data_IF_458973630563
#
_entry.id   IF_458973630563
#
_cell.length_a   1.000
_cell.length_b   1.000
_cell.length_c   1.000
_cell.angle_alpha   90.00
_cell.angle_beta   90.00
_cell.angle_gamma   90.00
#
_symmetry.space_group_name_H-M   'P 1'
#
loop_
_entity.id
_entity.type
_entity.pdbx_description
1 polymer ?
#
# COMPACT_ATOMS: atom_id res chain seq x y z
N UNK A 1 20.55 11.59 -25.95
CA UNK A 1 18.92 12.17 -25.32
C UNK A 1 19.08 12.32 -24.61
N UNK A 2 18.52 14.00 -24.33
CA UNK A 2 19.12 14.99 -22.94
C UNK A 2 18.27 14.52 -21.93
N UNK A 3 18.11 15.04 -20.86
CA UNK A 3 17.72 15.08 -19.40
C UNK A 3 16.07 15.72 -19.64
N UNK A 4 15.38 16.03 -19.18
CA UNK A 4 13.85 16.27 -19.26
C UNK A 4 14.23 16.96 -17.68
N UNK A 5 13.93 18.71 -18.47
CA UNK A 5 13.74 19.94 -17.25
C UNK A 5 12.66 20.79 -17.88
N UNK A 6 11.85 21.10 -16.64
CA UNK A 6 10.81 22.19 -16.66
C UNK A 6 10.49 22.91 -16.04
N UNK A 7 11.08 23.95 -16.14
CA UNK A 7 10.68 25.39 -15.89
C UNK A 7 12.67 25.66 -15.24
N UNK A 8 12.42 26.07 -13.59
CA UNK A 8 14.11 26.79 -13.82
C UNK A 8 13.72 27.01 -11.99
N UNK A 9 14.95 26.48 -11.69
CA UNK A 9 15.31 26.92 -9.64
C UNK A 9 16.60 27.67 -9.72
N UNK A 10 16.39 28.39 -8.72
CA UNK A 10 17.56 29.55 -8.59
C UNK A 10 17.79 29.35 -7.14
N UNK A 11 19.35 28.92 -6.29
CA UNK A 11 18.76 28.59 -4.75
C UNK A 11 19.18 30.43 -4.78
N UNK A 12 19.06 30.62 -3.16
CA UNK A 12 19.15 31.73 -2.89
C UNK A 12 20.38 31.87 -2.80
N UNK A 13 21.37 32.98 -2.62
CA UNK A 13 22.60 33.65 -2.70
C UNK A 13 22.80 34.34 -1.91
N UNK A 14 23.06 34.36 -0.65
CA UNK A 14 22.89 34.87 0.59
C UNK A 14 24.48 36.21 0.54
N UNK A 15 25.33 35.50 0.04
CA UNK A 15 26.51 36.27 -0.49
C UNK A 15 26.30 37.65 -1.61
N UNK A 16 25.45 37.71 -2.43
CA UNK A 16 25.28 38.31 -3.40
C UNK A 16 23.76 38.82 -3.25
N UNK A 17 22.79 38.70 -1.90
CA UNK A 17 21.50 39.14 -1.56
C UNK A 17 20.72 38.99 -3.01
N UNK A 18 20.29 37.58 -3.00
CA UNK A 18 19.49 37.37 -4.21
C UNK A 18 18.95 36.34 -3.66
N UNK A 19 17.49 36.26 -3.96
CA UNK A 19 16.46 35.67 -2.69
C UNK A 19 16.48 34.41 -3.86
N UNK A 20 15.78 33.13 -3.69
CA UNK A 20 15.57 31.72 -4.15
C UNK A 20 14.50 32.30 -5.03
N UNK A 21 14.63 31.35 -5.76
CA UNK A 21 13.46 31.54 -7.41
C UNK A 21 13.35 30.45 -8.09
N UNK A 22 11.54 30.51 -7.84
CA UNK A 22 11.45 29.14 -8.35
C UNK A 22 10.17 29.77 -9.67
N UNK A 23 10.28 29.28 -10.99
CA UNK A 23 9.98 29.64 -12.35
C UNK A 23 9.50 28.55 -12.39
N UNK A 24 8.40 27.79 -12.67
CA UNK A 24 7.29 26.80 -12.95
C UNK A 24 7.05 26.49 -15.09
N UNK A 25 6.67 25.59 -14.83
CA UNK A 25 6.22 25.18 -16.19
C UNK A 25 5.70 24.37 -16.23
N UNK A 26 4.39 24.18 -17.74
CA UNK A 26 3.78 22.99 -17.71
C UNK A 26 4.30 21.78 -18.13
N UNK A 27 3.56 20.45 -17.21
CA UNK A 27 4.27 19.07 -17.20
C UNK A 27 3.14 18.85 -16.67
N UNK A 28 2.75 17.23 -17.46
CA UNK A 28 1.19 16.56 -17.22
C UNK A 28 0.29 17.54 -17.06
N UNK A 29 -0.25 17.57 -15.54
CA UNK A 29 -1.22 18.01 -15.12
C UNK A 29 -1.15 19.17 -14.41
N UNK A 30 -0.15 19.82 -14.29
CA UNK A 30 -0.01 21.35 -13.76
C UNK A 30 1.45 22.18 -14.09
N UNK A 31 1.57 23.10 -13.23
CA UNK A 31 3.20 24.14 -13.36
C UNK A 31 3.84 23.77 -12.10
N UNK A 32 4.80 23.11 -12.84
CA UNK A 32 5.99 22.99 -12.08
C UNK A 32 7.76 23.19 -12.03
N UNK A 33 8.05 22.94 -11.23
CA UNK A 33 9.81 22.96 -11.72
C UNK A 33 10.03 21.15 -11.44
N UNK A 34 10.85 20.72 -12.52
CA UNK A 34 11.32 18.85 -12.42
C UNK A 34 12.71 19.88 -13.24
N UNK A 35 13.80 18.86 -12.78
CA UNK A 35 14.74 18.28 -13.43
C UNK A 35 15.56 17.28 -12.97
N UNK A 36 15.51 16.55 -13.82
CA UNK A 36 15.90 15.16 -14.36
C UNK A 36 17.55 14.79 -14.15
N UNK A 37 18.32 16.19 -14.43
CA UNK A 37 19.89 15.96 -14.57
C UNK A 37 20.32 16.17 -13.09
N UNK A 38 19.66 17.00 -12.51
CA UNK A 38 19.62 16.91 -10.95
C UNK A 38 19.50 15.71 -10.45
N UNK A 39 18.04 15.30 -10.37
CA UNK A 39 17.48 14.32 -9.02
C UNK A 39 18.22 13.02 -10.13
N UNK A 40 19.49 12.77 -10.94
CA UNK A 40 20.23 12.19 -11.57
C UNK A 40 21.45 11.41 -11.22
N UNK A 41 22.27 12.75 -11.69
CA UNK A 41 23.88 13.17 -11.35
C UNK A 41 23.79 14.04 -9.89
N UNK A 42 23.31 15.05 -9.40
CA UNK A 42 23.07 15.95 -8.38
C UNK A 42 22.19 15.97 -7.55
N UNK A 43 22.45 14.96 -6.45
CA UNK A 43 21.50 14.21 -5.35
C UNK A 43 21.33 15.16 -4.30
N UNK A 44 22.07 16.38 -4.33
CA UNK A 44 22.08 17.26 -3.58
C UNK A 44 21.04 18.71 -3.84
N UNK A 45 21.06 18.80 -4.68
CA UNK A 45 20.18 19.62 -5.93
C UNK A 45 18.78 19.38 -5.79
N UNK A 46 18.05 20.96 -5.95
CA UNK A 46 16.61 20.48 -5.73
C UNK A 46 16.27 20.00 -7.39
N UNK A 47 15.40 19.14 -7.57
CA UNK A 47 15.01 18.77 -8.90
C UNK A 47 13.11 18.43 -8.87
N UNK A 48 12.59 18.82 -7.69
CA UNK A 48 11.38 19.02 -7.70
C UNK A 48 10.76 19.93 -7.26
N UNK A 49 9.90 20.86 -7.75
CA UNK A 49 9.20 21.44 -6.34
C UNK A 49 7.46 22.11 -7.43
N UNK A 50 6.53 21.12 -6.87
CA UNK A 50 4.74 21.36 -7.00
C UNK A 50 4.09 22.54 -7.43
N UNK A 51 3.41 22.33 -7.54
CA UNK A 51 2.57 23.49 -8.04
C UNK A 51 2.38 24.60 -7.08
N UNK A 52 1.50 24.04 -6.15
CA UNK A 52 0.53 24.47 -5.41
C UNK A 52 1.34 25.10 -3.92
N UNK A 53 2.59 24.86 -3.78
CA UNK A 53 3.51 25.15 -2.72
C UNK A 53 4.90 25.04 -3.13
N UNK A 54 6.09 25.95 -2.35
CA UNK A 54 7.40 26.15 -2.60
C UNK A 54 7.91 25.50 -1.70
N UNK A 55 8.10 24.09 -1.35
CA UNK A 55 8.66 23.10 -0.83
C UNK A 55 9.11 22.34 -2.36
N UNK A 56 10.27 22.70 -1.68
CA UNK A 56 11.70 22.27 -2.65
C UNK A 56 12.22 20.67 -2.24
N UNK A 57 12.40 19.32 -3.17
CA UNK A 57 12.97 18.54 -3.38
C UNK A 57 13.99 18.06 -3.77
N UNK A 58 15.08 17.22 -2.90
CA UNK A 58 16.25 16.79 -3.86
C UNK A 58 15.92 15.36 -3.99
N UNK A 59 16.81 14.51 -4.51
CA UNK A 59 16.61 13.13 -4.50
C UNK A 59 16.83 12.38 -3.20
N UNK A 60 17.41 12.69 -2.48
CA UNK A 60 17.43 12.63 -1.27
C UNK A 60 15.96 12.72 -0.06
N UNK A 61 15.11 13.43 -0.78
CA UNK A 61 13.87 13.32 0.34
C UNK A 61 13.40 12.56 -0.48
N UNK A 62 12.99 11.98 -2.01
CA UNK A 62 12.58 11.02 -2.52
C UNK A 62 13.21 9.47 -2.16
N UNK A 63 14.30 9.60 -1.85
CA UNK A 63 14.45 8.37 -1.72
C UNK A 63 14.47 8.11 0.05
N UNK A 64 13.81 9.09 0.81
CA UNK A 64 14.01 9.10 2.45
C UNK A 64 12.21 9.01 2.12
N UNK A 65 11.59 8.92 1.62
CA UNK A 65 10.08 9.08 1.43
C UNK A 65 9.58 7.66 1.12
N UNK A 66 10.71 7.04 0.22
CA UNK A 66 10.54 5.65 -0.37
C UNK A 66 11.71 4.88 0.58
N UNK A 67 11.65 5.19 1.94
CA UNK A 67 12.58 3.98 2.70
C UNK A 67 13.92 3.53 2.09
N UNK A 68 14.87 4.49 1.09
CA UNK A 68 15.88 3.94 0.24
C UNK A 68 15.49 3.40 -0.82
N UNK A 69 14.58 2.81 -1.19
CA UNK A 69 14.24 1.93 -2.21
C UNK A 69 14.41 3.04 -3.55
N UNK A 70 15.17 2.74 -4.18
CA UNK A 70 15.75 3.30 -5.37
C UNK A 70 14.78 3.48 -6.86
N UNK A 71 14.04 2.04 -6.94
CA UNK A 71 13.41 1.71 -7.99
C UNK A 71 12.05 2.55 -7.93
N UNK A 72 11.67 2.65 -6.81
CA UNK A 72 10.43 3.52 -6.07
C UNK A 72 10.48 4.62 -5.94
N UNK A 73 12.17 5.26 -5.55
CA UNK A 73 11.88 6.67 -5.60
C UNK A 73 11.77 7.49 -7.23
N UNK A 74 12.38 6.32 -8.00
CA UNK A 74 12.43 6.80 -9.47
C UNK A 74 11.51 7.01 -10.18
N UNK A 75 10.70 5.90 -9.77
CA UNK A 75 9.03 5.71 -10.35
C UNK A 75 8.14 6.44 -9.74
N UNK A 76 8.12 7.29 -7.99
CA UNK A 76 7.80 8.40 -7.76
C UNK A 76 8.00 9.61 -8.38
N UNK A 77 9.79 9.94 -8.45
CA UNK A 77 10.27 11.14 -9.49
C UNK A 77 9.50 11.32 -10.80
N UNK A 78 9.60 10.55 -11.64
CA UNK A 78 9.01 10.29 -13.11
C UNK A 78 7.49 10.80 -13.07
N UNK A 79 6.91 10.03 -12.48
CA UNK A 79 5.01 10.26 -12.00
C UNK A 79 4.61 11.84 -11.51
N UNK A 80 5.99 12.57 -10.44
CA UNK A 80 5.57 13.76 -10.14
C UNK A 80 4.96 14.85 -11.43
N UNK A 81 3.64 15.23 -11.21
CA UNK A 81 3.37 16.04 -12.78
C UNK A 81 2.36 17.64 -11.84
N UNK A 82 2.11 17.18 -10.86
CA UNK A 82 1.74 18.45 -10.22
C UNK A 82 1.49 18.43 -8.59
N UNK A 83 1.79 17.52 -8.38
CA UNK A 83 1.30 17.36 -6.64
C UNK A 83 2.53 16.82 -5.83
N UNK A 84 2.14 16.85 -4.70
CA UNK A 84 3.86 16.91 -3.56
C UNK A 84 3.81 15.33 -3.61
N UNK A 85 5.21 14.79 -3.11
CA UNK A 85 5.74 13.47 -4.13
C UNK A 85 4.69 12.95 -2.50
N UNK A 86 4.59 13.24 -1.36
CA UNK A 86 4.09 12.93 -0.32
C UNK A 86 2.40 12.49 -0.20
N UNK A 87 1.64 13.07 -1.24
CA UNK A 87 0.32 13.03 -1.76
C UNK A 87 0.17 12.04 -3.28
N UNK A 88 1.26 11.93 -3.95
CA UNK A 88 1.17 10.60 -4.57
C UNK A 88 1.35 9.23 -4.00
N UNK A 89 2.35 9.28 -3.15
CA UNK A 89 2.93 8.05 -2.33
C UNK A 89 1.08 7.61 -1.61
N UNK A 90 0.51 7.88 -0.99
CA UNK A 90 -0.68 8.36 -0.35
C UNK A 90 -2.08 7.47 -1.32
N UNK A 91 -1.90 8.56 -1.90
CA UNK A 91 -3.11 7.91 -3.44
C UNK A 91 -2.62 6.49 -3.67
N UNK A 92 -1.34 6.56 -4.28
CA UNK A 92 -0.68 5.14 -4.99
C UNK A 92 -0.67 3.52 -3.67
N UNK A 93 -0.70 4.05 -2.54
CA UNK A 93 -1.14 2.92 -1.22
C UNK A 93 -2.20 3.25 -0.90
N UNK A 94 -3.42 4.20 -0.93
CA UNK A 94 -4.53 3.81 -0.78
C UNK A 94 -5.33 3.09 -1.97
N UNK A 95 -4.93 2.80 -3.12
CA UNK A 95 -5.62 2.62 -4.18
C UNK A 95 -4.87 1.03 -4.68
N UNK A 96 -3.90 0.52 -3.35
CA UNK A 96 -3.29 -0.73 -3.52
C UNK A 96 -2.02 -1.23 -4.54
N UNK A 97 -1.68 0.32 -5.24
CA UNK A 97 -0.76 0.05 -6.10
C UNK A 97 0.27 -0.39 -5.09
N UNK A 98 1.02 0.48 -4.38
CA UNK A 98 2.04 0.35 -3.66
C UNK A 98 1.35 -0.03 -1.70
N UNK A 99 2.60 -0.65 -1.13
CA UNK A 99 2.45 -0.86 0.32
C UNK A 99 4.15 -0.90 1.04
N UNK A 100 3.86 -0.64 2.34
CA UNK A 100 4.69 -0.70 3.27
C UNK A 100 5.21 -1.96 4.05
N UNK A 101 5.92 -3.04 3.37
CA UNK A 101 5.80 -4.21 4.18
C UNK A 101 5.58 -4.55 5.18
N UNK A 102 4.96 -5.20 5.73
CA UNK A 102 4.71 -5.19 7.64
C UNK A 102 5.36 -6.17 8.23
N UNK A 103 6.69 -6.89 7.28
CA UNK A 103 7.79 -7.44 8.00
C UNK A 103 9.33 -6.31 8.29
N UNK A 104 9.34 -5.43 7.16
CA UNK A 104 11.06 -4.81 7.06
C UNK A 104 10.73 -3.54 7.16
N UNK A 105 9.19 -3.02 6.71
CA UNK A 105 8.69 -1.66 6.80
C UNK A 105 9.02 -1.08 5.31
N UNK A 106 9.95 -1.51 4.50
CA UNK A 106 10.50 -1.65 2.98
C UNK A 106 8.82 -0.70 2.59
N UNK A 107 9.01 0.69 1.62
CA UNK A 107 7.48 0.53 0.71
C UNK A 107 8.08 -0.74 -0.52
N UNK A 108 7.19 -0.73 -1.21
CA UNK A 108 7.47 -2.01 -2.49
C UNK A 108 6.06 -1.74 -3.40
N UNK A 109 5.64 -1.66 -4.97
CA UNK A 109 4.92 -1.89 -5.69
C UNK A 109 4.06 -3.43 -5.32
N UNK A 110 3.16 -3.43 -4.79
CA UNK A 110 2.31 -4.71 -4.39
C UNK A 110 1.49 -4.95 -5.89
N UNK A 111 0.86 -3.94 -6.65
CA UNK A 111 0.83 -4.43 -7.82
C UNK A 111 1.21 -5.10 -8.67
N UNK A 112 2.32 -4.98 -8.23
CA UNK A 112 3.71 -5.59 -9.88
C UNK A 112 4.37 -6.78 -8.77
N UNK A 113 3.99 -7.42 -7.61
CA UNK A 113 5.00 -8.14 -7.03
C UNK A 113 3.94 -8.97 -6.02
N UNK A 114 3.75 -9.50 -6.03
CA UNK A 114 3.52 -10.54 -4.94
C UNK A 114 4.07 -10.94 -3.44
N UNK A 115 5.03 -10.35 -3.37
CA UNK A 115 5.99 -10.05 -2.08
C UNK A 115 6.86 -9.17 -2.41
N UNK A 116 7.30 -8.34 -1.22
CA UNK A 116 8.18 -7.69 -1.00
C UNK A 116 9.35 -7.72 -1.55
N UNK A 117 9.87 -6.98 -2.75
CA UNK A 117 11.18 -7.35 -3.51
C UNK A 117 12.90 -6.99 -2.36
N UNK A 118 12.45 -6.31 -1.20
CA UNK A 118 13.79 -6.46 -0.10
C UNK A 118 13.90 -7.77 0.80
N UNK A 119 12.48 -8.37 1.24
CA UNK A 119 12.83 -9.32 2.27
C UNK A 119 11.54 -10.41 1.74
N UNK A 120 10.99 -10.46 0.61
CA UNK A 120 10.27 -11.76 0.43
C UNK A 120 9.02 -12.27 0.97
N UNK A 121 8.57 -11.10 1.62
CA UNK A 121 7.53 -11.04 2.73
C UNK A 121 6.71 -11.57 1.62
N UNK A 122 5.23 -12.38 1.84
CA UNK A 122 4.45 -11.72 0.61
C UNK A 122 3.36 -11.18 1.04
N UNK A 123 2.56 -10.53 -0.52
CA UNK A 123 1.93 -10.27 -0.12
C UNK A 123 0.39 -10.24 0.68
N UNK A 124 0.36 -11.75 -0.15
CA UNK A 124 -1.09 -12.65 0.62
C UNK A 124 -0.19 -13.53 1.85
N UNK A 125 -1.42 -13.37 2.85
CA UNK A 125 -0.81 -14.01 3.80
C UNK A 125 -1.02 -15.23 3.89
N UNK A 126 -0.51 -16.41 4.60
CA UNK A 126 -0.75 -17.80 5.16
C UNK A 126 -1.36 -17.72 6.04
N UNK A 127 -1.61 -16.33 7.20
CA UNK A 127 -1.71 -16.57 7.98
C UNK A 127 -3.73 -16.27 7.93
N UNK A 128 -4.80 -16.81 8.99
CA UNK A 128 -5.98 -16.94 8.53
C UNK A 128 -6.44 -15.24 8.78
N UNK A 129 -6.76 -14.67 8.09
CA UNK A 129 -7.43 -13.62 7.39
C UNK A 129 -8.95 -12.92 9.21
N UNK A 130 -9.12 -14.65 9.51
CA UNK A 130 -10.59 -14.65 10.31
C UNK A 130 -10.58 -16.40 10.89
N UNK A 131 -10.79 -16.01 11.56
CA UNK A 131 -10.81 -17.50 12.92
C UNK A 131 -12.64 -17.36 13.59
N UNK A 132 -13.52 -18.36 13.00
CA UNK A 132 -14.22 -18.82 14.07
C UNK A 132 -13.95 -19.37 14.94
N UNK A 133 -14.75 -18.67 16.42
CA UNK A 133 -14.69 -19.49 17.33
C UNK A 133 -15.44 -20.28 17.81
N UNK A 134 -15.64 -21.44 18.40
CA UNK A 134 -16.89 -22.10 18.85
C UNK A 134 -16.59 -22.55 20.27
N UNK A 135 -17.57 -22.15 21.21
CA UNK A 135 -17.77 -22.65 22.56
C UNK A 135 -18.65 -23.62 22.85
N UNK A 136 -18.27 -23.60 24.09
CA UNK A 136 -19.31 -25.43 24.75
C UNK A 136 -21.07 -24.46 24.91
N UNK A 137 -21.23 -22.97 24.92
CA UNK A 137 -22.76 -22.55 24.97
C UNK A 137 -23.01 -23.30 23.24
N UNK A 138 -22.57 -22.82 22.49
CA UNK A 138 -23.10 -23.11 20.93
C UNK A 138 -23.33 -24.88 20.78
N UNK A 139 -22.73 -25.76 21.38
CA UNK A 139 -22.88 -27.00 21.17
C UNK A 139 -24.34 -26.94 22.49
N UNK A 140 -24.17 -26.61 23.85
CA UNK A 140 -25.35 -26.85 24.21
C UNK A 140 -26.37 -26.45 24.05
N UNK A 141 -26.52 -24.76 23.14
CA UNK A 141 -27.87 -24.30 22.46
C UNK A 141 -28.39 -26.07 21.24
N UNK A 142 -27.20 -26.20 20.55
CA UNK A 142 -27.65 -27.45 19.85
C UNK A 142 -27.91 -28.87 20.43
N UNK A 143 -27.31 -29.21 21.54
CA UNK A 143 -28.02 -30.09 22.66
C UNK A 143 -29.39 -30.15 22.92
N UNK A 144 -29.55 -29.09 23.44
CA UNK A 144 -31.44 -28.69 23.88
C UNK A 144 -32.44 -29.07 22.53
N UNK A 145 -31.79 -27.90 21.73
CA UNK A 145 -32.54 -28.13 20.64
C UNK A 145 -32.70 -29.37 20.18
N UNK A 146 -32.25 -30.50 20.55
CA UNK A 146 -31.98 -31.53 20.02
C UNK A 146 -32.84 -32.47 20.62
N UNK A 147 -32.78 -32.14 22.26
CA UNK A 147 -33.65 -32.49 23.37
C UNK A 147 -32.82 -33.94 24.50
N UNK A 148 -31.28 -33.59 24.16
CA UNK A 148 -29.99 -34.00 24.61
C UNK A 148 -29.60 -33.31 26.21
N UNK A 149 -30.08 -33.82 27.27
CA UNK A 149 -29.55 -33.18 28.76
C UNK A 149 -28.06 -32.58 28.44
N UNK A 150 -27.67 -31.10 28.53
CA UNK A 150 -26.23 -30.57 28.86
C UNK A 150 -25.96 -31.28 29.70
N UNK A 151 -25.07 -32.69 30.10
CA UNK A 151 -24.09 -32.47 31.21
C UNK A 151 -22.87 -32.90 30.46
N UNK A 152 -21.92 -32.64 31.43
CA UNK A 152 -20.28 -32.97 31.05
C UNK A 152 -20.16 -33.89 30.24
N UNK A 153 -20.61 -35.12 30.34
CA UNK A 153 -20.36 -36.30 29.64
C UNK A 153 -20.76 -36.05 28.23
N UNK A 154 -21.85 -35.88 28.33
CA UNK A 154 -22.80 -35.39 26.82
C UNK A 154 -22.24 -34.40 25.77
N UNK A 155 -21.59 -33.04 26.83
CA UNK A 155 -20.72 -32.11 25.58
C UNK A 155 -19.30 -32.40 25.74
N UNK A 156 -18.43 -33.14 26.33
CA UNK A 156 -17.77 -34.34 26.16
C UNK A 156 -17.67 -35.12 24.81
N UNK A 157 -18.82 -35.53 24.24
CA UNK A 157 -19.12 -36.33 23.30
C UNK A 157 -19.49 -35.67 22.56
N UNK A 158 -20.50 -34.44 22.36
CA UNK A 158 -20.60 -33.86 21.67
C UNK A 158 -19.35 -33.24 21.13
N UNK A 159 -18.23 -32.35 21.98
CA UNK A 159 -16.82 -31.98 21.61
C UNK A 159 -16.00 -32.77 20.20
N UNK A 160 -15.91 -34.26 21.10
CA UNK A 160 -15.36 -35.30 20.33
C UNK A 160 -15.82 -35.67 19.05
N UNK A 161 -16.99 -35.52 18.61
CA UNK A 161 -18.15 -35.56 17.54
C UNK A 161 -17.85 -34.64 16.35
N UNK A 162 -18.14 -33.05 16.88
CA UNK A 162 -17.94 -32.09 16.39
C UNK A 162 -16.70 -31.62 16.01
N UNK A 163 -15.48 -32.66 15.90
CA UNK A 163 -14.24 -32.42 15.25
C UNK A 163 -14.30 -33.16 13.72
N UNK A 164 -14.11 -32.06 13.10
CA UNK A 164 -14.31 -32.36 11.64
C UNK A 164 -15.62 -32.32 10.99
N UNK A 165 -16.61 -31.81 11.68
CA UNK A 165 -18.06 -31.74 10.67
C UNK A 165 -17.60 -30.34 10.21
N UNK A 166 -16.95 -29.49 10.19
CA UNK A 166 -16.96 -27.98 9.53
C UNK A 166 -15.34 -28.06 8.48
N UNK A 167 -14.97 -29.17 8.39
CA UNK A 167 -13.93 -29.44 7.64
C UNK A 167 -13.94 -29.35 6.18
N UNK A 168 -15.38 -29.72 5.68
CA UNK A 168 -16.04 -29.32 4.37
C UNK A 168 -16.27 -27.90 4.37
N UNK A 169 -15.44 -27.11 3.05
CA UNK A 169 -15.66 -25.66 3.45
C UNK A 169 -16.76 -25.14 1.71
N UNK A 170 -17.18 -26.32 1.18
CA UNK A 170 -17.85 -25.73 0.11
C UNK A 170 -18.77 -25.23 -0.19
N UNK A 171 -19.97 -25.26 0.79
CA UNK A 171 -21.01 -24.19 0.85
C UNK A 171 -20.14 -22.67 1.05
N UNK A 172 -19.49 -22.45 2.26
CA UNK A 172 -18.80 -21.51 2.74
C UNK A 172 -18.16 -20.78 1.51
N UNK A 173 -17.05 -21.56 0.42
CA UNK A 173 -16.73 -21.20 -1.22
C UNK A 173 -17.99 -20.95 -2.02
N UNK A 174 -19.15 -21.06 -1.70
CA UNK A 174 -19.84 -20.90 -3.02
C UNK A 174 -20.29 -19.72 -2.01
N UNK A 175 -20.68 -19.23 -1.47
CA UNK A 175 -20.88 -18.33 -0.19
C UNK A 175 -19.79 -16.48 -0.70
N UNK A 176 -18.72 -17.12 -0.83
CA UNK A 176 -17.47 -16.02 -1.17
C UNK A 176 -17.38 -15.93 -2.48
N UNK A 177 -18.30 -16.86 -3.38
CA UNK A 177 -18.01 -16.62 -4.84
C UNK A 177 -19.28 -15.32 -4.91
N UNK A 178 -20.58 -15.54 -4.48
CA UNK A 178 -21.38 -14.74 -4.27
C UNK A 178 -21.14 -13.45 -3.96
N UNK A 179 -20.67 -13.61 -2.49
CA UNK A 179 -19.74 -12.05 -2.19
C UNK A 179 -19.01 -11.12 -2.79
N UNK A 180 -17.96 -11.86 -3.88
CA UNK A 180 -17.03 -12.06 -4.84
C UNK A 180 -18.08 -10.44 -5.55
N UNK A 181 -19.23 -11.27 -6.12
CA UNK A 181 -19.74 -10.69 -7.76
C UNK A 181 -20.63 -9.52 -6.70
N UNK A 182 -21.55 -9.77 -5.52
CA UNK A 182 -21.90 -8.91 -5.20
C UNK A 182 -21.12 -7.40 -5.01
N UNK A 183 -19.35 -7.40 -4.58
CA UNK A 183 -18.48 -6.64 -4.48
C UNK A 183 -18.17 -5.76 -5.78
N UNK A 184 -18.32 -7.43 -6.84
CA UNK A 184 -17.19 -6.59 -7.64
C UNK A 184 -17.70 -6.37 -9.05
N UNK A 185 -18.68 -7.10 -8.66
CA UNK A 185 -19.66 -7.09 -10.44
C UNK A 185 -19.20 -8.71 -10.62
N UNK A 186 -19.90 -8.89 -12.14
CA UNK A 186 -19.56 -10.19 -12.84
C UNK A 186 -18.99 -9.18 -14.26
N UNK A 187 -17.20 -9.86 -14.69
CA UNK A 187 -16.57 -9.69 -15.30
C UNK A 187 -17.71 -10.34 -16.63
N UNK A 188 -18.22 -9.50 -17.81
CA UNK A 188 -18.85 -10.36 -18.24
C UNK A 188 -18.30 -10.26 -19.87
#
# INVERSE_FOLDING_TARGET
MGYLVVGKYTPEDVENDMPEVIEREYYGQGMIFKDEEAYKEHPEQVCYVPELSDSIYTRQDFLNLCDGNVEMADELFDNCDWQHPESLIEDWVVNGEWEKCGRCGMLFGCQMHDSCTNCGNPVLSDEPWYVEKWFDEDLAAAMELAGVPVTYENLSKMRNGCKGIFDDKSVRNEMLVDKAYELFGREE
#
